data_IF_411678975445
#
_entry.id   IF_411678975445
#
_cell.length_a   1.000
_cell.length_b   1.000
_cell.length_c   1.000
_cell.angle_alpha   90.00
_cell.angle_beta   90.00
_cell.angle_gamma   90.00
#
_symmetry.space_group_name_H-M   'P 1'
#
loop_
_entity.id
_entity.type
_entity.pdbx_description
1 polymer ?
#
# COMPACT_ATOMS: atom_id res chain seq x y z
N UNK A 1 -14.59 -23.88 20.97
CA UNK A 1 -13.64 -24.20 20.15
C UNK A 1 -13.63 -22.84 18.95
N UNK A 2 -14.81 -23.28 18.11
CA UNK A 2 -15.06 -22.07 17.46
C UNK A 2 -14.89 -20.89 17.68
N UNK A 3 -15.50 -21.08 18.73
CA UNK A 3 -16.25 -19.51 19.35
C UNK A 3 -14.99 -18.67 19.59
N UNK A 4 -14.07 -19.01 20.17
CA UNK A 4 -12.74 -18.93 21.02
C UNK A 4 -11.99 -18.42 19.69
N UNK A 5 -11.53 -18.81 18.16
CA UNK A 5 -11.22 -18.68 17.24
C UNK A 5 -11.88 -17.12 16.61
N UNK A 6 -13.24 -17.13 16.32
CA UNK A 6 -13.71 -16.34 15.91
C UNK A 6 -13.67 -14.98 16.66
N UNK A 7 -13.93 -14.95 17.83
CA UNK A 7 -13.54 -13.58 19.10
C UNK A 7 -12.28 -13.51 18.54
N UNK A 8 -10.92 -14.44 18.72
CA UNK A 8 -9.48 -13.92 18.75
C UNK A 8 -9.48 -13.37 17.43
N UNK A 9 -10.57 -13.55 16.24
CA UNK A 9 -10.38 -12.84 14.65
C UNK A 9 -11.00 -11.62 14.83
N UNK A 10 -11.97 -11.30 15.34
CA UNK A 10 -13.06 -10.19 15.43
C UNK A 10 -12.30 -9.05 15.94
N UNK A 11 -11.09 -9.52 16.78
CA UNK A 11 -10.76 -8.55 18.18
C UNK A 11 -9.33 -8.19 17.23
N UNK A 12 -8.32 -9.17 16.46
CA UNK A 12 -7.34 -8.41 16.03
C UNK A 12 -7.87 -7.63 14.32
N UNK A 13 -8.87 -7.74 13.92
CA UNK A 13 -9.40 -6.91 13.14
C UNK A 13 -9.88 -6.16 13.79
N UNK A 14 -10.03 -5.67 14.69
CA UNK A 14 -10.49 -4.20 15.22
C UNK A 14 -9.54 -3.67 15.36
N UNK A 15 -8.73 -3.99 16.33
CA UNK A 15 -7.20 -3.74 16.18
C UNK A 15 -6.64 -3.33 15.06
N UNK A 16 -6.62 -4.24 13.93
CA UNK A 16 -6.15 -3.73 12.78
C UNK A 16 -6.72 -2.49 12.09
N UNK A 17 -7.58 -2.13 12.14
CA UNK A 17 -8.66 -0.80 12.00
C UNK A 17 -8.09 -0.05 12.66
N UNK A 18 -8.33 0.01 14.01
CA UNK A 18 -7.56 1.12 14.55
C UNK A 18 -6.60 1.59 14.43
N UNK A 19 -5.37 0.36 14.52
CA UNK A 19 -4.09 0.74 13.21
C UNK A 19 -4.52 1.66 12.45
N UNK A 20 -5.06 1.43 11.26
CA UNK A 20 -4.98 2.06 9.66
C UNK A 20 -5.60 3.11 9.90
N UNK A 21 -6.78 3.94 11.15
CA UNK A 21 -6.82 4.88 11.64
C UNK A 21 -5.81 5.76 11.75
N UNK A 22 -5.13 5.07 12.67
CA UNK A 22 -3.65 6.23 13.03
C UNK A 22 -3.16 6.55 12.20
N UNK A 23 -3.02 5.34 11.02
CA UNK A 23 -1.97 5.70 9.85
C UNK A 23 -2.69 6.98 9.30
N UNK A 24 -4.09 6.73 8.98
CA UNK A 24 -4.43 7.91 8.09
C UNK A 24 -4.77 9.18 8.80
N UNK A 25 -4.50 9.21 10.14
CA UNK A 25 -4.71 10.21 11.12
C UNK A 25 -3.74 11.48 10.85
N UNK A 26 -2.13 10.46 9.83
CA UNK A 26 -1.53 11.32 9.64
C UNK A 26 -1.17 12.18 8.72
N UNK A 27 -2.79 11.63 8.13
CA UNK A 27 -2.90 12.48 6.58
C UNK A 27 -1.99 12.33 5.53
N UNK A 28 -1.50 10.80 5.73
CA UNK A 28 -0.62 10.03 4.44
C UNK A 28 -1.39 10.38 3.12
N UNK A 29 -0.69 10.74 2.01
CA UNK A 29 -0.88 10.25 0.29
C UNK A 29 -1.30 9.16 -0.04
N UNK A 30 -1.78 9.13 -1.39
CA UNK A 30 -1.83 7.89 -2.17
C UNK A 30 -0.56 6.92 -2.07
N UNK A 31 0.30 7.26 -2.45
CA UNK A 31 1.36 7.50 -2.54
C UNK A 31 1.96 6.63 -1.29
N UNK A 32 1.88 7.60 -0.48
CA UNK A 32 2.60 6.87 0.88
C UNK A 32 1.51 5.58 1.37
N UNK A 33 0.20 5.43 1.17
CA UNK A 33 -0.43 4.30 1.52
C UNK A 33 -0.18 3.36 0.93
N UNK A 34 0.68 3.59 -0.26
CA UNK A 34 1.17 1.99 -1.07
C UNK A 34 2.47 1.78 -0.38
N UNK A 35 3.29 2.76 -0.24
CA UNK A 35 4.42 2.65 -0.15
C UNK A 35 4.33 1.73 1.19
N UNK A 36 3.51 2.11 2.29
CA UNK A 36 3.39 1.73 3.99
C UNK A 36 2.69 0.35 3.82
N UNK A 37 1.38 0.07 2.82
CA UNK A 37 1.41 -1.44 2.22
C UNK A 37 2.80 -2.13 1.74
N UNK A 38 3.41 -2.07 1.07
CA UNK A 38 4.25 -2.46 0.75
C UNK A 38 4.90 -2.40 1.53
N UNK A 39 5.88 -1.96 2.26
CA UNK A 39 6.23 -2.09 3.68
C UNK A 39 6.32 -3.47 4.72
N UNK A 40 4.72 -3.07 4.76
CA UNK A 40 4.38 -4.01 5.81
C UNK A 40 4.45 -5.34 4.68
N UNK A 41 4.08 -5.59 3.50
CA UNK A 41 3.61 -6.58 2.75
C UNK A 41 5.18 -7.58 2.92
N UNK A 42 6.32 -7.22 2.61
CA UNK A 42 7.47 -7.51 2.83
C UNK A 42 7.80 -8.21 4.17
N UNK A 43 6.77 -8.35 5.07
CA UNK A 43 7.20 -8.72 6.61
C UNK A 43 6.70 -10.02 6.60
N UNK A 44 5.91 -10.37 5.20
CA UNK A 44 4.80 -11.66 5.64
C UNK A 44 5.06 -12.86 5.44
N UNK A 45 5.05 -13.69 6.07
CA UNK A 45 5.60 -15.12 6.20
C UNK A 45 5.20 -15.79 5.28
N UNK A 46 3.95 -15.43 4.73
CA UNK A 46 3.38 -16.58 3.70
C UNK A 46 4.39 -16.17 2.43
N UNK A 47 4.86 -16.47 1.74
CA UNK A 47 6.05 -16.33 0.65
C UNK A 47 5.17 -15.90 -0.83
N UNK A 48 4.14 -16.78 -0.98
CA UNK A 48 3.47 -16.97 -2.19
C UNK A 48 2.28 -15.42 -2.11
N UNK A 49 1.83 -15.21 -1.26
CA UNK A 49 1.11 -14.33 -0.49
C UNK A 49 1.81 -13.23 -0.74
N UNK A 50 3.08 -13.03 -0.24
CA UNK A 50 4.18 -11.79 -0.31
C UNK A 50 4.46 -11.50 -1.59
N UNK A 51 5.00 -12.49 -2.43
CA UNK A 51 5.29 -12.12 -3.65
C UNK A 51 3.73 -11.60 -3.96
N UNK A 52 2.73 -12.07 -4.40
CA UNK A 52 1.52 -11.87 -5.19
C UNK A 52 1.28 -9.97 -4.99
N UNK A 53 1.01 -9.84 -3.28
CA UNK A 53 0.48 -8.86 -2.69
C UNK A 53 1.55 -7.57 -3.83
N UNK A 54 3.28 -8.03 -3.18
CA UNK A 54 4.04 -7.01 -3.74
C UNK A 54 4.25 -6.88 -4.88
N UNK A 55 3.95 -7.25 -5.93
CA UNK A 55 4.20 -7.63 -7.53
C UNK A 55 3.01 -6.31 -7.63
N UNK A 56 1.86 -6.50 -7.01
CA UNK A 56 0.25 -5.75 -7.23
C UNK A 56 1.04 -4.47 -7.05
N UNK A 57 1.62 -4.41 -5.78
CA UNK A 57 1.81 -3.21 -4.96
C UNK A 57 2.80 -2.54 -6.02
N UNK A 58 3.96 -2.98 -6.79
CA UNK A 58 4.39 -2.44 -7.39
C UNK A 58 4.34 -1.81 -8.75
N UNK A 59 2.97 -2.38 -9.17
CA UNK A 59 2.57 -1.96 -10.41
C UNK A 59 1.90 -1.08 -10.01
N UNK A 60 1.16 -1.12 -8.93
CA UNK A 60 0.55 0.45 -8.14
C UNK A 60 1.17 1.59 -8.60
N UNK A 61 2.65 1.18 -7.65
CA UNK A 61 3.70 2.49 -7.20
C UNK A 61 4.37 3.07 -8.78
N UNK A 62 4.69 2.12 -9.62
CA UNK A 62 4.88 2.61 -11.12
C UNK A 62 3.83 3.13 -11.71
N UNK A 63 2.84 3.12 -11.73
CA UNK A 63 1.58 3.68 -12.41
C UNK A 63 1.39 4.68 -12.03
N UNK A 64 1.68 5.20 -10.55
CA UNK A 64 1.59 6.71 -9.92
C UNK A 64 2.44 7.48 -10.20
N UNK A 65 3.51 6.88 -10.25
CA UNK A 65 5.22 7.35 -10.53
C UNK A 65 4.47 7.90 -12.14
N UNK A 66 4.73 6.99 -12.96
CA UNK A 66 4.74 7.41 -14.39
C UNK A 66 3.56 8.17 -14.09
N UNK A 67 2.56 8.78 -13.99
CA UNK A 67 1.51 9.67 -13.81
C UNK A 67 2.06 10.99 -13.54
N UNK A 68 2.78 10.95 -12.86
CA UNK A 68 3.31 12.00 -11.86
C UNK A 68 4.44 12.75 -13.01
N UNK A 69 5.14 11.73 -13.60
CA UNK A 69 6.00 11.83 -14.23
C UNK A 69 5.64 12.80 -15.82
N UNK A 70 4.38 12.32 -16.14
CA UNK A 70 3.84 12.50 -17.26
C UNK A 70 3.13 14.19 -16.74
N UNK A 71 2.77 13.77 -15.66
CA UNK A 71 2.28 15.48 -15.55
C UNK A 71 3.46 15.80 -15.38
N UNK A 72 4.44 15.80 -15.03
CA UNK A 72 5.56 17.26 -15.40
C UNK A 72 6.43 17.40 -16.42
N UNK A 73 6.12 16.10 -16.74
CA UNK A 73 6.80 16.28 -18.20
C UNK A 73 5.67 16.73 -19.30
N UNK A 74 4.16 17.48 -19.19
CA UNK A 74 4.20 17.77 -20.11
C UNK A 74 4.33 18.66 -19.87
N UNK A 75 4.58 19.47 -18.50
CA UNK A 75 4.82 20.86 -18.44
C UNK A 75 6.12 21.27 -18.79
N UNK A 76 7.37 20.50 -18.32
CA UNK A 76 8.37 20.82 -19.15
C UNK A 76 8.95 20.40 -20.02
N UNK A 77 8.18 19.28 -20.50
CA UNK A 77 8.28 18.18 -21.15
C UNK A 77 8.74 18.52 -21.87
N UNK A 78 8.42 18.81 -22.28
CA UNK A 78 9.34 19.05 -23.70
C UNK A 78 11.10 18.75 -23.76
N UNK A 79 11.27 18.52 -22.67
CA UNK A 79 12.26 18.59 -22.24
C UNK A 79 12.90 17.01 -22.32
N UNK A 80 12.20 16.68 -21.58
CA UNK A 80 12.78 15.56 -22.08
C UNK A 80 12.85 14.98 -23.44
N UNK A 81 11.75 15.13 -23.87
CA UNK A 81 11.62 14.71 -24.94
C UNK A 81 11.94 14.84 -26.10
N UNK A 82 12.23 16.15 -25.75
CA UNK A 82 13.12 16.36 -26.69
C UNK A 82 13.89 16.18 -26.42
#
# INVERSE_FOLDING_TARGET
MKDVKLIRSAKLRKESREIASKILEFGVKEEQKIDIMFNLAITLENNIAMKEIVETLKKFRESINTQEEDDNNSTKSNKILV
#
